data_IF_826219544293
#
_entry.id   IF_826219544293
#
_cell.length_a   1.000
_cell.length_b   1.000
_cell.length_c   1.000
_cell.angle_alpha   90.00
_cell.angle_beta   90.00
_cell.angle_gamma   90.00
#
_symmetry.space_group_name_H-M   'P 1'
#
loop_
_entity.id
_entity.type
_entity.pdbx_description
1 polymer ?
#
# COMPACT_ATOMS: atom_id res chain seq x y z
N UNK A 1 1.55 21.10 8.99
CA UNK A 1 1.93 20.49 7.81
C UNK A 1 1.57 18.91 7.61
N UNK A 2 1.23 18.39 7.08
CA UNK A 2 0.90 16.64 6.74
C UNK A 2 2.11 16.25 6.13
N UNK A 3 2.24 14.84 7.34
CA UNK A 3 3.41 14.43 6.75
C UNK A 3 3.15 12.87 6.07
N UNK A 4 2.99 12.21 5.22
CA UNK A 4 3.18 10.97 4.55
C UNK A 4 4.27 10.18 4.40
N UNK A 5 4.03 8.60 4.66
CA UNK A 5 5.60 8.19 4.39
C UNK A 5 5.17 7.15 2.99
N UNK A 6 6.15 7.22 1.72
CA UNK A 6 6.41 6.81 0.83
C UNK A 6 6.77 5.63 1.21
N UNK A 7 6.18 4.29 1.10
CA UNK A 7 7.27 3.10 1.48
C UNK A 7 7.12 2.09 -0.27
N UNK A 8 8.04 2.47 -0.71
CA UNK A 8 8.35 1.39 -1.55
C UNK A 8 8.86 -0.22 -0.91
N UNK A 9 8.30 -0.98 -1.20
CA UNK A 9 8.57 -2.35 -0.27
C UNK A 9 9.54 -3.19 -1.60
N UNK A 10 10.90 -3.34 -1.21
CA UNK A 10 12.42 -3.63 -2.39
C UNK A 10 12.69 -4.70 -0.94
N UNK A 11 13.03 -5.85 -1.58
CA UNK A 11 13.60 -6.77 -1.45
C UNK A 11 15.19 -7.17 -1.99
N UNK A 12 15.96 -6.20 -1.96
CA UNK A 12 17.19 -6.95 -2.56
C UNK A 12 18.12 -7.53 -1.59
N UNK A 13 17.84 -8.31 -0.51
CA UNK A 13 18.55 -9.31 0.57
C UNK A 13 18.11 -10.20 0.00
N UNK A 14 17.11 -10.72 -0.95
CA UNK A 14 16.05 -12.19 -1.20
C UNK A 14 15.59 -12.53 -0.15
N UNK A 15 15.22 -11.87 1.03
CA UNK A 15 14.46 -12.29 2.32
C UNK A 15 13.11 -13.28 1.72
N UNK A 16 12.70 -13.94 2.63
CA UNK A 16 11.17 -14.26 2.64
C UNK A 16 10.21 -12.86 2.88
N UNK A 17 8.77 -13.41 1.99
CA UNK A 17 8.17 -12.21 1.55
C UNK A 17 7.41 -11.70 2.85
N UNK A 18 7.72 -12.85 3.53
CA UNK A 18 6.71 -12.47 5.08
C UNK A 18 7.32 -11.58 5.77
N UNK A 19 8.83 -11.16 5.85
CA UNK A 19 9.63 -10.99 6.73
C UNK A 19 9.41 -9.66 5.96
N UNK A 20 9.79 -9.41 4.54
CA UNK A 20 9.58 -8.18 3.96
C UNK A 20 7.86 -7.14 3.89
N UNK A 21 7.06 -7.95 4.36
CA UNK A 21 5.38 -7.63 5.13
C UNK A 21 5.53 -7.40 6.25
N UNK A 22 6.13 -8.06 7.55
CA UNK A 22 6.16 -7.34 8.87
C UNK A 22 6.94 -5.94 8.72
N UNK A 23 8.01 -5.99 8.12
CA UNK A 23 8.63 -4.84 8.11
C UNK A 23 7.78 -3.50 7.73
N UNK A 24 6.68 -3.88 6.46
CA UNK A 24 5.69 -2.89 5.98
C UNK A 24 4.76 -2.78 7.32
N UNK A 25 4.35 -3.57 7.61
CA UNK A 25 3.66 -3.60 8.95
C UNK A 25 4.24 -2.49 10.18
N UNK A 26 5.15 -2.64 10.82
CA UNK A 26 5.55 -2.27 11.88
C UNK A 26 5.59 -0.45 11.33
N UNK A 27 6.49 -0.43 10.19
CA UNK A 27 6.52 1.01 9.75
C UNK A 27 5.17 1.72 9.80
N UNK A 28 4.29 1.10 9.31
CA UNK A 28 2.41 1.38 9.17
C UNK A 28 2.17 1.38 10.48
N UNK A 29 2.01 0.68 11.31
CA UNK A 29 1.87 0.96 13.02
C UNK A 29 2.63 2.22 13.68
N UNK A 30 4.03 2.20 13.09
CA UNK A 30 4.85 3.53 13.91
C UNK A 30 4.06 4.55 12.94
N UNK A 31 4.25 5.08 12.22
CA UNK A 31 4.10 5.72 11.83
C UNK A 31 2.32 6.70 11.76
N UNK A 32 0.93 5.70 12.35
CA UNK A 32 -0.01 5.54 12.97
C UNK A 32 -0.03 5.81 14.32
N UNK A 33 0.84 5.18 14.89
CA UNK A 33 1.07 5.44 16.32
C UNK A 33 1.69 7.14 16.68
N UNK A 34 2.45 7.77 16.05
CA UNK A 34 3.29 9.02 15.23
C UNK A 34 2.55 9.76 15.03
N UNK A 35 0.94 9.80 14.54
CA UNK A 35 -0.03 10.75 13.88
C UNK A 35 0.70 11.05 12.63
N UNK A 36 1.33 10.34 12.08
CA UNK A 36 1.44 10.88 10.21
C UNK A 36 -0.03 10.71 9.51
N UNK A 37 0.00 11.69 8.87
CA UNK A 37 -1.02 11.75 7.96
C UNK A 37 -1.60 10.60 6.78
N UNK A 38 -0.49 10.05 6.04
CA UNK A 38 -0.79 8.80 5.56
C UNK A 38 0.55 8.63 5.23
N UNK A 39 0.16 6.70 4.75
CA UNK A 39 1.07 5.86 4.24
C UNK A 39 0.75 5.41 2.46
N UNK A 40 1.31 5.49 1.66
CA UNK A 40 1.48 5.53 0.32
C UNK A 40 2.46 4.16 0.08
N UNK A 41 1.79 2.86 -0.58
CA UNK A 41 2.13 2.03 -1.57
C UNK A 41 2.32 1.94 -2.91
N UNK A 42 3.42 1.36 -3.22
CA UNK A 42 3.63 1.33 -5.19
C UNK A 42 2.64 0.18 -5.48
N UNK A 43 3.01 0.04 -6.73
CA UNK A 43 2.61 -1.29 -7.49
C UNK A 43 3.64 -1.58 -7.83
N UNK A 44 3.94 -2.62 -8.49
CA UNK A 44 5.44 -3.02 -9.42
C UNK A 44 5.15 -4.85 -9.00
N UNK A 45 5.23 -4.51 -10.79
CA UNK A 45 5.44 -6.41 -11.25
C UNK A 45 6.52 -6.80 -11.86
N UNK A 46 6.47 -8.05 -11.40
CA UNK A 46 7.49 -9.00 -12.01
C UNK A 46 9.61 -8.43 -12.21
N UNK A 47 9.69 -7.63 -10.92
CA UNK A 47 11.02 -7.23 -11.01
C UNK A 47 12.12 -8.01 -10.36
N UNK A 48 12.75 -8.80 -11.23
CA UNK A 48 13.54 -9.93 -11.17
C UNK A 48 14.91 -9.69 -10.24
N UNK A 49 15.46 -8.57 -10.05
CA UNK A 49 16.17 -7.93 -8.88
C UNK A 49 15.79 -8.03 -7.31
N UNK A 50 14.54 -8.24 -7.11
CA UNK A 50 13.79 -7.78 -5.98
C UNK A 50 13.99 -6.16 -5.35
N UNK A 51 14.06 -5.32 -6.60
CA UNK A 51 14.01 -3.92 -6.15
C UNK A 51 12.82 -2.97 -5.49
N UNK A 52 11.60 -3.53 -6.01
CA UNK A 52 10.38 -3.75 -5.77
C UNK A 52 9.46 -4.84 -5.65
N UNK A 53 9.07 -4.78 -4.80
CA UNK A 53 7.66 -6.21 -4.63
C UNK A 53 7.01 -6.05 -4.13
N UNK A 54 5.82 -5.09 -4.15
CA UNK A 54 4.41 -4.77 -4.05
C UNK A 54 3.62 -4.83 -5.61
N UNK A 55 3.07 -6.15 -5.79
CA UNK A 55 2.07 -6.84 -6.61
C UNK A 55 1.09 -6.20 -6.63
N UNK A 56 0.37 -5.85 -5.34
CA UNK A 56 -1.14 -5.41 -5.09
C UNK A 56 -1.24 -4.27 -3.99
N UNK A 57 -0.91 -3.44 -4.29
CA UNK A 57 -0.64 -2.23 -3.10
C UNK A 57 -2.69 -1.83 -2.01
N UNK A 58 -3.12 -2.43 -2.70
CA UNK A 58 -4.91 -2.39 -2.15
C UNK A 58 -4.62 -3.49 -0.99
N UNK A 59 -4.36 -4.82 -1.44
CA UNK A 59 -4.43 -6.04 -0.36
C UNK A 59 -3.17 -5.44 0.85
N UNK A 60 -2.15 -4.88 0.62
CA UNK A 60 -1.23 -4.59 1.65
C UNK A 60 -2.13 -3.31 2.07
N UNK A 61 -2.61 -2.65 2.20
CA UNK A 61 -3.75 -1.38 2.18
C UNK A 61 -4.66 -1.61 3.47
N UNK A 62 -5.23 -3.17 2.78
CA UNK A 62 -6.29 -4.08 3.63
C UNK A 62 -5.57 -4.38 4.95
N UNK A 63 -4.52 -5.53 4.87
CA UNK A 63 -3.71 -5.51 6.16
C UNK A 63 -3.15 -4.66 6.89
N UNK A 64 -3.09 -3.66 6.83
CA UNK A 64 -2.46 -2.22 7.26
C UNK A 64 -3.60 -1.52 8.05
N UNK A 65 -4.61 -1.41 7.62
CA UNK A 65 -5.98 -0.95 7.54
C UNK A 65 -6.73 -1.68 8.80
N UNK A 66 -6.70 -2.79 9.48
CA UNK A 66 -6.80 -4.17 9.99
C UNK A 66 -5.62 -3.66 11.53
N UNK A 67 -4.93 -3.23 11.30
CA UNK A 67 -3.40 -3.00 12.12
C UNK A 67 -3.44 -1.60 13.24
N UNK A 68 -4.19 -0.76 12.28
CA UNK A 68 -4.27 0.89 12.41
C UNK A 68 -5.27 1.35 12.30
N UNK A 69 -5.34 3.02 13.12
CA UNK A 69 -6.71 3.79 12.92
C UNK A 69 -7.46 4.61 12.46
N UNK A 70 -6.11 5.50 12.36
CA UNK A 70 -5.83 6.84 12.30
C UNK A 70 -5.76 7.26 10.77
N UNK A 71 -3.83 6.58 10.04
CA UNK A 71 -3.53 6.83 8.95
C UNK A 71 -4.03 6.70 7.82
N UNK A 72 -4.52 7.58 6.60
CA UNK A 72 -4.46 7.53 5.90
C UNK A 72 -3.74 6.49 4.70
N UNK A 73 -4.70 5.43 3.91
CA UNK A 73 -3.91 4.62 3.46
C UNK A 73 -4.37 4.76 1.20
N UNK A 74 -2.96 5.16 1.62
CA UNK A 74 -3.08 5.43 -0.18
C UNK A 74 -2.05 4.38 -1.28
N UNK A 75 -2.75 4.42 -2.42
CA UNK A 75 -1.37 3.44 -3.39
C UNK A 75 -0.84 4.87 -4.64
N UNK A 76 0.21 4.40 -4.73
CA UNK A 76 1.18 5.36 -5.44
C UNK A 76 1.96 4.53 -6.47
N UNK A 77 1.25 4.13 -7.44
CA UNK A 77 0.02 4.47 -7.88
C UNK A 77 -0.79 2.79 -7.89
N UNK A 78 -2.31 2.76 -7.86
CA UNK A 78 -2.87 1.39 -9.01
C UNK A 78 -2.37 1.96 -10.15
N UNK A 79 -2.32 0.72 -10.73
CA UNK A 79 -1.56 0.34 -12.60
C UNK A 79 -2.39 0.08 -13.32
N UNK A 80 -3.50 1.37 -13.63
CA UNK A 80 -4.29 1.07 -14.28
C UNK A 80 -4.33 -0.70 -15.33
N UNK A 81 -3.48 0.04 -16.15
CA UNK A 81 -3.53 -1.02 -17.18
C UNK A 81 -3.43 -2.59 -16.97
N UNK A 82 -3.59 -2.70 -15.79
CA UNK A 82 -3.28 -4.36 -14.78
C UNK A 82 -4.51 -4.63 -14.53
N UNK A 83 -5.69 -3.37 -14.48
CA UNK A 83 -6.90 -3.98 -13.50
C UNK A 83 -7.70 -3.58 -14.46
N UNK A 84 -9.42 -4.46 -14.19
CA UNK A 84 -10.25 -4.73 -14.43
C UNK A 84 -11.08 -3.64 -13.88
N UNK A 85 -11.27 -2.46 -14.63
CA UNK A 85 -11.55 -1.17 -14.00
C UNK A 85 -13.08 -1.32 -13.08
N UNK A 86 -14.17 -2.55 -13.15
CA UNK A 86 -15.14 -2.65 -12.14
C UNK A 86 -14.43 -3.02 -11.46
N UNK A 87 -13.32 -4.18 -10.97
CA UNK A 87 -13.36 -4.55 -9.57
C UNK A 87 -12.43 -3.45 -9.33
N UNK A 88 -11.56 -2.92 -9.88
CA UNK A 88 -10.80 -2.19 -8.69
C UNK A 88 -11.49 -1.24 -8.31
N UNK A 89 -12.70 -0.57 -8.90
CA UNK A 89 -13.50 0.21 -8.11
C UNK A 89 -14.34 -0.64 -6.95
N UNK A 90 -14.86 -1.81 -6.85
CA UNK A 90 -15.26 -1.98 -5.64
C UNK A 90 -14.13 -2.74 -4.59
N UNK A 91 -13.18 -2.95 -5.28
CA UNK A 91 -11.93 -3.30 -4.16
C UNK A 91 -11.50 -2.30 -3.59
N UNK A 92 -11.89 -0.85 -4.13
CA UNK A 92 -11.04 0.46 -3.48
C UNK A 92 -12.39 0.48 -2.41
N UNK A 93 -13.83 0.11 -2.65
CA UNK A 93 -15.18 0.33 -1.85
C UNK A 93 -15.09 -0.43 -1.18
N UNK A 94 -14.41 -1.31 -1.54
CA UNK A 94 -14.44 -2.11 -0.05
C UNK A 94 -13.43 -1.94 1.09
N UNK A 95 -12.10 -1.56 0.33
CA UNK A 95 -11.25 -1.25 1.28
C UNK A 95 -11.53 0.49 2.35
N UNK A 96 -12.31 1.43 1.58
CA UNK A 96 -12.50 2.64 2.61
C UNK A 96 -13.60 1.98 3.22
N UNK A 97 -14.55 0.95 3.16
CA UNK A 97 -15.23 0.67 4.24
C UNK A 97 -14.45 -0.44 5.68
N UNK A 98 -13.21 -1.00 5.13
CA UNK A 98 -12.51 -1.75 6.15
C UNK A 98 -11.60 -1.01 7.03
N UNK A 99 -11.26 0.10 6.37
CA UNK A 99 -10.74 1.28 6.78
C UNK A 99 -11.27 2.01 7.50
N UNK A 100 -12.43 2.61 7.55
CA UNK A 100 -13.26 3.14 8.42
C UNK A 100 -13.09 4.78 7.27
N UNK A 101 -12.90 4.73 5.91
CA UNK A 101 -12.83 6.00 5.21
C UNK A 101 -11.61 6.50 4.92
N UNK A 102 -10.80 5.81 5.18
CA UNK A 102 -8.96 5.95 5.29
C UNK A 102 -8.28 6.35 4.06
N UNK A 103 -9.34 5.57 2.84
CA UNK A 103 -8.56 5.54 1.22
C UNK A 103 -8.37 7.14 0.82
N UNK A 104 -7.13 6.67 0.39
CA UNK A 104 -6.50 7.99 -0.63
C UNK A 104 -6.25 7.24 -1.82
N UNK A 105 -6.78 7.21 -3.46
CA UNK A 105 -6.47 6.75 -4.53
C UNK A 105 -5.58 7.42 -5.20
N UNK A 106 -4.56 6.88 -5.50
CA UNK A 106 -3.50 7.06 -6.48
C UNK A 106 -3.74 6.36 -7.85
N UNK A 107 -3.93 7.00 -9.16
CA UNK A 107 -4.14 6.00 -10.27
C UNK A 107 -3.18 6.57 -11.24
N UNK A 108 -2.46 5.62 -11.98
CA UNK A 108 -1.25 5.92 -12.71
C UNK A 108 -1.49 4.68 -14.12
N UNK A 109 -1.02 4.84 -15.15
CA UNK A 109 -1.14 3.88 -16.38
C UNK A 109 0.12 2.76 -15.92
N UNK A 110 1.22 3.31 -15.48
CA UNK A 110 2.43 2.53 -14.98
C UNK A 110 3.52 3.13 -15.98
N UNK A 111 4.51 2.50 -16.77
CA UNK A 111 5.91 2.63 -16.96
C UNK A 111 6.03 1.87 -17.94
#
# INVERSE_FOLDING_TARGET
MKIGYFCNITNWKKKPYTEILENARDIAVYCDKNKWNSIWFTEHHFNHEGMESTPNPLMICADVAARTKQIRLGQACNVITFWNPIRLAEDIAALDHLSNGRVEVGIGRGV
#
